data_IF_601575979256
#
_entry.id   IF_601575979256
#
_cell.length_a   1.000
_cell.length_b   1.000
_cell.length_c   1.000
_cell.angle_alpha   90.00
_cell.angle_beta   90.00
_cell.angle_gamma   90.00
#
_symmetry.space_group_name_H-M   'P 1'
#
loop_
_entity.id
_entity.type
_entity.pdbx_description
1 polymer ?
#
# COMPACT_ATOMS: atom_id res chain seq x y z
N UNK A 1 24.30 14.69 71.81
CA UNK A 1 23.08 14.09 70.95
C UNK A 1 23.54 14.30 69.76
N UNK A 2 23.79 13.28 68.90
CA UNK A 2 24.61 13.68 67.43
C UNK A 2 23.79 13.16 66.50
N UNK A 3 23.20 13.82 66.02
CA UNK A 3 21.97 13.65 64.26
C UNK A 3 22.56 13.10 63.55
N UNK A 4 22.11 11.98 63.18
CA UNK A 4 22.82 10.96 62.03
C UNK A 4 21.77 11.67 60.78
N UNK A 5 22.53 12.09 59.82
CA UNK A 5 21.73 12.29 58.44
C UNK A 5 21.82 11.17 57.85
N UNK A 6 20.23 10.55 56.86
CA UNK A 6 20.59 9.93 56.03
C UNK A 6 20.53 9.70 54.87
N UNK A 7 21.98 9.89 53.90
CA UNK A 7 22.12 10.42 52.36
C UNK A 7 21.42 9.46 51.86
N UNK A 8 20.34 9.48 51.54
CA UNK A 8 19.23 8.83 50.51
C UNK A 8 19.87 8.23 48.80
N UNK A 9 20.78 7.27 48.69
CA UNK A 9 21.08 6.86 47.02
C UNK A 9 19.91 7.56 45.76
N UNK A 10 20.62 8.29 45.17
CA UNK A 10 20.02 8.75 43.96
C UNK A 10 20.41 6.92 43.20
N UNK A 11 18.62 6.47 42.51
CA UNK A 11 18.88 5.24 41.79
C UNK A 11 19.48 6.13 40.01
N UNK A 12 20.33 5.74 39.61
CA UNK A 12 20.56 5.73 38.56
C UNK A 12 19.65 5.47 37.24
N UNK A 13 19.00 6.51 36.56
CA UNK A 13 17.79 6.50 35.03
C UNK A 13 18.44 5.67 34.12
N UNK A 14 18.56 4.46 33.85
CA UNK A 14 18.60 3.97 32.92
C UNK A 14 18.48 4.28 31.54
N UNK A 15 19.54 4.30 30.72
CA UNK A 15 19.39 5.09 29.56
C UNK A 15 18.03 4.40 28.70
N UNK A 16 17.40 5.61 27.92
CA UNK A 16 15.85 5.14 26.99
C UNK A 16 16.71 4.15 26.17
N UNK A 17 16.18 3.01 26.01
CA UNK A 17 16.40 2.12 25.06
C UNK A 17 16.15 2.80 23.58
N UNK A 18 17.00 3.01 22.70
CA UNK A 18 17.33 3.57 21.49
C UNK A 18 16.21 2.13 21.41
N UNK A 19 14.78 2.71 20.81
CA UNK A 19 13.80 1.90 19.80
C UNK A 19 14.31 2.28 19.00
N UNK A 20 14.47 1.10 18.63
CA UNK A 20 14.68 0.89 16.97
C UNK A 20 13.55 1.19 16.09
N UNK A 21 13.37 1.92 15.26
CA UNK A 21 12.37 2.47 14.61
C UNK A 21 10.83 1.38 13.98
N UNK A 22 10.66 0.59 14.90
CA UNK A 22 9.60 -0.61 14.10
C UNK A 22 9.01 0.35 13.31
N UNK A 23 9.26 -0.49 11.78
CA UNK A 23 8.03 0.16 10.98
C UNK A 23 6.33 0.43 11.08
N UNK A 24 5.80 0.54 10.53
CA UNK A 24 4.67 1.18 10.88
C UNK A 24 3.78 -0.07 10.84
N UNK A 25 2.37 -0.06 12.07
CA UNK A 25 1.54 -1.27 12.81
C UNK A 25 1.45 -2.00 11.43
N UNK A 26 1.32 -3.18 11.50
CA UNK A 26 0.66 -4.03 10.26
C UNK A 26 -0.82 -4.73 10.73
N UNK A 27 -1.87 -4.34 10.02
CA UNK A 27 -3.48 -4.59 10.55
C UNK A 27 -3.64 -5.85 10.07
N UNK A 28 -4.84 -6.76 9.97
CA UNK A 28 -4.83 -8.21 10.12
C UNK A 28 -4.70 -8.32 8.60
N UNK A 29 -4.36 -9.85 7.93
CA UNK A 29 -3.81 -9.99 6.89
C UNK A 29 -2.56 -9.14 6.33
N UNK A 30 -2.03 -8.69 6.93
CA UNK A 30 -0.64 -7.88 6.91
C UNK A 30 -0.51 -6.49 6.19
N UNK A 31 -1.31 -6.12 6.28
CA UNK A 31 -1.63 -4.73 5.55
C UNK A 31 -0.78 -3.96 6.61
N UNK A 32 -0.29 -2.81 5.60
CA UNK A 32 0.60 -1.68 6.53
C UNK A 32 -0.66 -0.87 6.70
N UNK A 33 -0.39 -0.35 7.98
CA UNK A 33 -1.29 0.73 8.75
C UNK A 33 -0.51 2.22 8.70
N UNK A 34 -1.21 3.08 7.42
CA UNK A 34 -0.67 4.26 6.80
C UNK A 34 -1.40 5.05 7.00
N UNK A 35 -1.16 6.60 7.60
CA UNK A 35 -2.33 7.36 7.37
C UNK A 35 -2.52 8.17 6.17
N UNK A 36 -4.15 8.85 6.21
CA UNK A 36 -4.55 9.09 5.23
C UNK A 36 -3.66 9.96 4.17
N UNK A 37 -3.11 10.32 3.30
CA UNK A 37 -2.31 11.64 2.93
C UNK A 37 -2.37 11.42 1.33
N UNK A 38 -1.79 12.07 0.56
CA UNK A 38 -1.26 12.14 -0.62
C UNK A 38 -0.06 12.52 -1.10
N UNK A 39 0.05 12.04 -2.61
CA UNK A 39 1.42 12.00 -2.94
C UNK A 39 2.49 10.66 -2.98
N UNK A 40 3.65 10.61 -3.23
CA UNK A 40 4.61 9.17 -3.54
C UNK A 40 4.91 9.32 -2.25
N UNK A 41 5.31 10.28 -1.17
CA UNK A 41 5.45 9.37 0.11
C UNK A 41 4.55 8.54 0.94
N UNK A 42 3.65 8.75 0.83
CA UNK A 42 2.66 7.59 2.00
C UNK A 42 2.59 6.39 0.90
N UNK A 43 2.81 6.29 -0.36
CA UNK A 43 2.75 5.20 -1.10
C UNK A 43 3.94 4.48 -0.94
N UNK A 44 4.91 5.44 -0.73
CA UNK A 44 6.40 4.71 -0.99
C UNK A 44 6.80 4.07 0.50
N UNK A 45 5.92 4.95 1.48
CA UNK A 45 6.28 4.32 3.20
C UNK A 45 5.08 3.01 3.02
N UNK A 46 4.14 2.75 2.21
CA UNK A 46 3.22 1.54 2.46
C UNK A 46 3.90 0.46 1.86
N UNK A 47 4.71 0.90 0.30
CA UNK A 47 5.48 -0.19 -0.11
C UNK A 47 6.13 -0.95 0.90
N UNK A 48 7.37 0.16 1.21
CA UNK A 48 8.36 0.03 2.63
C UNK A 48 7.82 -0.82 3.65
N UNK A 49 6.78 -0.89 3.88
CA UNK A 49 6.02 -1.47 5.07
C UNK A 49 5.58 -2.75 4.22
N UNK A 50 5.48 -3.21 3.25
CA UNK A 50 4.50 -4.37 2.86
C UNK A 50 5.27 -5.45 3.53
N UNK A 51 5.01 -6.40 3.75
CA UNK A 51 5.51 -8.01 4.55
C UNK A 51 6.25 -8.96 3.56
N UNK A 52 7.63 -8.94 3.39
CA UNK A 52 8.09 -10.39 2.62
C UNK A 52 7.76 -10.09 1.77
N UNK A 53 7.83 -11.22 0.16
CA UNK A 53 7.21 -11.58 -0.88
C UNK A 53 6.25 -10.00 -1.33
N UNK A 54 5.20 -10.10 -0.38
CA UNK A 54 4.68 -8.63 -0.85
C UNK A 54 5.07 -7.21 -1.33
N UNK A 55 6.28 -7.32 -0.47
CA UNK A 55 7.05 -5.91 -0.90
C UNK A 55 7.63 -6.03 -2.35
N UNK A 56 7.71 -6.77 -2.91
CA UNK A 56 8.19 -7.04 -4.52
C UNK A 56 7.17 -6.68 -5.52
N UNK A 57 6.42 -7.02 -5.26
CA UNK A 57 5.16 -6.44 -5.62
C UNK A 57 4.58 -5.82 -5.57
N UNK A 58 4.76 -5.10 -4.39
CA UNK A 58 4.35 -3.24 -4.69
C UNK A 58 5.44 -2.60 -5.38
N UNK A 59 6.37 -3.15 -5.24
CA UNK A 59 7.48 -1.96 -5.70
C UNK A 59 7.21 -2.15 -6.91
N UNK A 60 7.14 -3.20 -7.78
CA UNK A 60 6.48 -3.90 -9.09
C UNK A 60 5.58 -3.02 -9.71
N UNK A 61 4.41 -3.18 -9.20
CA UNK A 61 3.05 -2.54 -9.36
C UNK A 61 3.63 -0.96 -9.46
N UNK A 62 4.14 -0.29 -8.59
CA UNK A 62 4.25 0.88 -8.53
C UNK A 62 5.50 1.55 -9.31
N UNK A 63 6.31 0.71 -9.76
CA UNK A 63 7.10 0.72 -11.42
C UNK A 63 6.67 0.82 -12.37
N UNK A 64 5.68 -0.45 -12.73
CA UNK A 64 4.88 -0.36 -14.00
C UNK A 64 3.52 0.71 -13.87
N UNK A 65 3.39 0.90 -13.33
CA UNK A 65 2.23 2.19 -13.27
C UNK A 65 2.98 3.49 -13.51
N UNK A 66 3.76 3.89 -12.47
CA UNK A 66 4.89 4.94 -13.02
C UNK A 66 5.32 5.08 -14.59
N UNK A 67 5.87 4.25 -15.02
CA UNK A 67 6.65 4.25 -16.34
C UNK A 67 5.31 4.27 -17.37
N UNK A 68 4.15 3.81 -16.88
CA UNK A 68 2.86 3.96 -18.13
C UNK A 68 2.19 4.86 -17.97
N UNK A 69 2.00 6.10 -16.51
CA UNK A 69 1.68 6.59 -16.10
C UNK A 69 2.50 7.75 -15.57
N UNK A 70 3.45 8.81 -16.26
CA UNK A 70 4.29 9.59 -15.89
C UNK A 70 3.68 10.42 -15.13
N UNK A 71 2.31 10.90 -14.77
CA UNK A 71 1.92 12.15 -14.12
C UNK A 71 1.23 11.40 -13.34
N UNK A 72 1.23 10.37 -12.83
CA UNK A 72 0.08 9.28 -11.60
C UNK A 72 0.17 9.55 -11.02
N UNK A 73 -1.10 10.27 -10.43
CA UNK A 73 -1.75 11.28 -8.96
C UNK A 73 -1.28 9.63 -7.97
N UNK A 74 -1.19 9.77 -6.88
CA UNK A 74 -0.62 8.82 -5.53
C UNK A 74 -1.65 9.48 -4.06
N UNK A 75 -2.20 8.34 -3.59
CA UNK A 75 -2.69 8.67 -2.46
C UNK A 75 -2.75 7.40 -1.24
N UNK A 76 -2.96 7.49 -0.30
CA UNK A 76 -3.48 6.27 0.71
C UNK A 76 -4.87 6.96 1.34
N UNK A 77 -5.36 5.96 1.30
CA UNK A 77 -6.84 6.10 1.75
C UNK A 77 -7.16 4.66 2.88
N UNK A 78 -7.65 4.75 3.55
CA UNK A 78 -8.36 3.52 4.52
C UNK A 78 -7.00 2.53 4.33
N UNK A 79 -5.69 3.09 4.33
CA UNK A 79 -4.86 2.36 4.46
C UNK A 79 -4.52 1.18 3.07
N UNK A 80 -4.90 2.16 2.12
CA UNK A 80 -4.83 1.28 0.68
C UNK A 80 -4.49 2.67 -0.01
N UNK A 81 -3.10 2.05 -0.80
CA UNK A 81 -2.75 2.59 -1.87
C UNK A 81 -3.49 2.76 -3.11
N UNK A 82 -3.55 4.37 -3.77
CA UNK A 82 -4.94 4.20 -5.07
C UNK A 82 -3.86 5.31 -5.63
N UNK A 83 -4.24 5.07 -7.39
CA UNK A 83 -3.28 5.61 -8.10
C UNK A 83 -4.37 6.14 -9.42
N UNK A 84 -4.33 7.38 -9.39
CA UNK A 84 -5.35 8.28 -10.61
C UNK A 84 -4.47 8.98 -11.57
N UNK A 85 -5.73 9.69 -12.10
CA UNK A 85 -5.11 10.38 -13.29
C UNK A 85 -5.73 12.16 -12.81
N UNK A 86 -4.99 13.19 -12.72
CA UNK A 86 -6.03 14.18 -12.79
C UNK A 86 -7.19 14.51 -13.26
N UNK A 87 -8.11 15.07 -12.36
CA UNK A 87 -9.41 15.11 -13.23
C UNK A 87 -10.45 13.89 -13.84
N UNK A 88 -9.88 13.16 -13.62
CA UNK A 88 -10.06 11.61 -14.20
C UNK A 88 -10.46 10.78 -13.30
N UNK A 89 -9.72 10.77 -12.16
CA UNK A 89 -9.93 9.93 -10.81
C UNK A 89 -8.94 9.23 -10.75
N UNK A 90 -9.79 8.00 -10.21
CA UNK A 90 -8.51 6.88 -9.08
C UNK A 90 -9.10 5.66 -10.22
N UNK A 91 -8.06 4.93 -11.16
CA UNK A 91 -8.27 3.80 -11.78
C UNK A 91 -7.61 2.54 -11.10
N UNK A 92 -7.10 2.45 -10.18
CA UNK A 92 -6.14 1.22 -9.37
C UNK A 92 -5.72 1.52 -8.28
N UNK A 93 -5.86 0.36 -7.06
CA UNK A 93 -6.07 0.31 -6.13
C UNK A 93 -4.89 -1.13 -5.48
N UNK A 94 -4.30 -1.17 -4.09
CA UNK A 94 -3.62 -2.60 -3.69
C UNK A 94 -3.54 -2.62 -2.68
N UNK A 95 -3.65 -3.75 -1.89
CA UNK A 95 -4.10 -4.04 -0.63
C UNK A 95 -3.49 -5.43 0.09
N UNK A 96 -2.87 -5.92 0.79
CA UNK A 96 -2.19 -6.99 1.12
C UNK A 96 -3.10 -7.74 1.85
N UNK A 97 -3.47 -8.78 1.65
CA UNK A 97 -4.12 -9.99 2.60
C UNK A 97 -3.54 -11.15 2.76
N UNK A 98 -3.98 -12.11 3.53
CA UNK A 98 -3.05 -12.80 4.17
C UNK A 98 -2.43 -13.89 3.19
N UNK A 99 -3.28 -14.12 2.25
CA UNK A 99 -2.81 -14.87 1.50
C UNK A 99 -2.37 -14.60 -0.08
N UNK A 100 -2.59 -13.53 -0.62
CA UNK A 100 -2.36 -12.62 -1.65
C UNK A 100 -1.90 -11.03 -1.89
N UNK A 101 -1.46 -10.27 -2.90
CA UNK A 101 -1.95 -8.84 -2.60
C UNK A 101 -2.78 -9.20 -3.88
N UNK A 102 -3.95 -8.08 -3.45
CA UNK A 102 -5.31 -7.69 -4.14
C UNK A 102 -5.27 -6.46 -5.00
N UNK A 103 -5.10 -6.59 -6.15
CA UNK A 103 -5.11 -5.35 -7.02
C UNK A 103 -6.68 -5.21 -7.89
N UNK A 104 -6.92 -4.20 -7.28
CA UNK A 104 -8.21 -3.82 -7.75
C UNK A 104 -8.46 -2.87 -8.99
N UNK A 105 -9.02 -2.94 -10.41
CA UNK A 105 -9.32 -1.82 -11.03
C UNK A 105 -10.51 -1.70 -10.68
N UNK A 106 -10.74 0.06 -11.30
CA UNK A 106 -12.61 0.37 -10.56
C UNK A 106 -13.01 -0.02 -11.92
N UNK A 107 -12.60 -0.02 -13.03
CA UNK A 107 -13.73 0.18 -14.48
C UNK A 107 -12.31 -1.41 -14.64
N UNK A 108 -12.65 -2.32 -13.92
CA UNK A 108 -12.24 -3.73 -14.24
C UNK A 108 -13.28 -4.42 -15.29
N UNK A 109 -14.19 -4.63 -16.00
CA UNK A 109 -15.24 -5.21 -16.32
C UNK A 109 -14.51 -4.76 -18.21
N UNK A 110 -13.99 -3.35 -17.77
CA UNK A 110 -14.01 -2.94 -19.11
C UNK A 110 -12.23 -2.82 -19.82
N UNK A 111 -12.10 -4.16 -18.67
CA UNK A 111 -10.28 -4.12 -19.85
C UNK A 111 -10.16 -5.11 -20.33
N UNK A 112 -9.13 -5.69 -21.46
CA UNK A 112 -9.14 -6.76 -22.20
C UNK A 112 -7.62 -7.79 -21.63
N UNK A 113 -7.75 -8.53 -21.34
CA UNK A 113 -8.71 -9.64 -20.72
C UNK A 113 -9.76 -8.95 -19.70
N UNK A 114 -10.49 -9.56 -19.54
CA UNK A 114 -11.30 -9.03 -18.29
C UNK A 114 -10.83 -10.23 -16.86
N UNK A 115 -10.38 -9.14 -16.02
CA UNK A 115 -9.22 -9.71 -14.93
C UNK A 115 -10.77 -10.57 -13.77
N UNK A 116 -10.42 -11.76 -13.71
CA UNK A 116 -10.92 -12.96 -13.56
C UNK A 116 -11.85 -12.33 -11.92
N UNK A 117 -11.38 -11.99 -11.06
CA UNK A 117 -12.16 -12.02 -9.28
C UNK A 117 -13.25 -11.10 -9.62
N UNK A 118 -14.60 -11.37 -9.69
CA UNK A 118 -15.49 -10.49 -8.98
C UNK A 118 -15.33 -9.67 -8.14
N UNK A 119 -16.24 -8.49 -8.28
CA UNK A 119 -16.54 -7.67 -6.99
C UNK A 119 -18.13 -7.74 -6.76
N UNK A 120 -18.88 -7.39 -5.46
CA UNK A 120 -19.76 -6.84 -4.95
C UNK A 120 -20.24 -5.47 -6.36
N UNK A 121 -19.17 -4.85 -6.77
CA UNK A 121 -19.72 -3.52 -7.39
C UNK A 121 -19.43 -3.67 -9.24
N UNK A 122 -20.98 -4.29 -9.94
CA UNK A 122 -20.64 -4.12 -10.82
C UNK A 122 -19.50 -4.49 -11.89
N UNK A 123 -18.56 -2.97 -12.18
CA UNK A 123 -17.52 -2.55 -12.80
C UNK A 123 -16.40 -2.91 -12.66
N UNK A 124 -16.15 -3.01 -10.97
CA UNK A 124 -14.73 -3.62 -10.69
C UNK A 124 -14.61 -4.60 -10.85
N UNK A 125 -13.28 -5.35 -10.93
CA UNK A 125 -12.60 -6.45 -11.17
C UNK A 125 -11.35 -6.27 -10.10
N UNK A 126 -10.88 -7.73 -9.52
CA UNK A 126 -9.56 -7.75 -9.09
C UNK A 126 -8.63 -8.23 -9.65
N UNK A 127 -7.52 -8.53 -9.41
CA UNK A 127 -6.62 -9.60 -9.77
C UNK A 127 -5.83 -10.00 -8.04
N UNK A 128 -5.52 -11.18 -8.09
CA UNK A 128 -5.05 -11.70 -6.90
C UNK A 128 -3.36 -11.83 -7.31
N UNK A 129 -2.04 -11.27 -6.86
CA UNK A 129 -1.25 -11.98 -6.91
C UNK A 129 -0.75 -12.89 -5.92
N UNK A 130 -0.42 -13.95 -6.33
CA UNK A 130 0.09 -14.93 -4.95
C UNK A 130 1.62 -15.25 -4.77
N UNK A 131 2.22 -15.45 -3.27
CA UNK A 131 3.51 -15.51 -3.21
C UNK A 131 4.52 -16.44 -4.57
N UNK A 132 3.53 -17.43 -5.19
CA UNK A 132 4.44 -18.57 -5.81
C UNK A 132 4.17 -18.02 -7.39
N UNK A 133 2.95 -17.31 -7.95
CA UNK A 133 2.87 -16.29 -8.59
C UNK A 133 3.68 -15.80 -9.60
N UNK A 134 4.47 -16.03 -10.87
CA UNK A 134 5.01 -15.18 -11.83
C UNK A 134 4.78 -13.74 -12.11
N UNK A 135 5.34 -12.52 -11.52
CA UNK A 135 4.43 -11.20 -12.18
C UNK A 135 3.97 -11.07 -13.32
N UNK A 136 3.17 -11.33 -13.95
CA UNK A 136 3.07 -10.92 -15.80
C UNK A 136 2.78 -9.84 -15.88
N UNK A 137 4.00 -9.18 -15.72
CA UNK A 137 4.69 -7.65 -16.38
C UNK A 137 3.90 -7.29 -17.31
N UNK A 138 3.74 -8.04 -18.47
CA UNK A 138 2.69 -8.14 -20.00
C UNK A 138 1.62 -7.62 -19.77
N UNK A 139 0.67 -8.18 -18.88
CA UNK A 139 -0.54 -8.49 -18.90
C UNK A 139 -0.55 -6.84 -17.64
N UNK A 140 0.11 -7.16 -16.78
CA UNK A 140 -0.22 -5.43 -15.84
C UNK A 140 -0.15 -4.76 -16.27
N UNK A 141 1.09 -4.60 -17.45
CA UNK A 141 1.24 -3.36 -18.12
C UNK A 141 -0.08 -2.80 -18.96
N UNK A 142 -0.39 -3.95 -19.74
CA UNK A 142 -1.88 -3.85 -20.35
C UNK A 142 -2.79 -3.30 -19.86
N UNK A 143 -2.98 -3.90 -18.27
CA UNK A 143 -4.45 -3.66 -17.91
C UNK A 143 -4.06 -2.56 -17.02
N UNK A 144 -3.13 -1.65 -16.82
CA UNK A 144 -2.49 -0.35 -16.23
C UNK A 144 -2.70 0.96 -17.68
N UNK A 145 -2.58 0.24 -18.33
CA UNK A 145 -2.70 1.12 -20.15
C UNK A 145 -3.91 1.77 -20.21
N UNK A 146 -5.11 0.07 -20.29
CA UNK A 146 -6.31 0.44 -20.00
C UNK A 146 -7.30 1.12 -19.50
N UNK A 147 -6.91 1.19 -17.68
CA UNK A 147 -7.24 2.05 -16.59
C UNK A 147 -6.98 2.73 -16.89
N UNK A 148 -5.76 2.96 -16.87
CA UNK A 148 -5.59 5.01 -16.77
C UNK A 148 -6.20 5.56 -17.81
N UNK A 149 -6.91 4.81 -18.86
CA UNK A 149 -7.90 5.38 -20.21
C UNK A 149 -9.17 5.85 -19.89
N UNK A 150 -9.83 4.77 -19.44
CA UNK A 150 -11.12 4.97 -18.72
C UNK A 150 -11.49 6.27 -17.48
N UNK A 151 -12.78 6.76 -17.53
CA UNK A 151 -13.35 7.59 -16.19
C UNK A 151 -12.74 6.69 -14.92
N UNK A 152 -11.86 7.14 -14.21
CA UNK A 152 -11.64 6.44 -12.92
C UNK A 152 -12.86 6.84 -11.76
N UNK A 153 -12.89 6.42 -10.83
CA UNK A 153 -13.34 6.27 -9.76
C UNK A 153 -13.45 7.69 -9.30
N UNK A 154 -14.35 8.60 -8.13
CA UNK A 154 -14.49 9.62 -7.59
C UNK A 154 -14.44 9.86 -6.10
N UNK A 155 -13.51 8.54 -5.46
CA UNK A 155 -14.15 7.79 -3.80
C UNK A 155 -13.99 8.71 -3.11
N UNK A 156 -13.08 9.74 -3.36
CA UNK A 156 -12.98 10.91 -1.92
C UNK A 156 -12.15 12.04 -2.45
#
# INVERSE_FOLDING_TARGET
>A
MAKRSQQKSKQATKPPHARAERGPKLLTGGNPQIAKADGDAPVQAYIAAMPGWKKAVGRRLDELIVRRVPDVRKAVRWNTPFYGVEGEGWFIAFHCCTKYVKVTFFRGTSLDPVPSVESKINHVRYHHIYERDPIDDALLTQWIGQASALPGEHCF
#
